data_IF_817210705206
#
_entry.id   IF_817210705206
#
_cell.length_a   1.000
_cell.length_b   1.000
_cell.length_c   1.000
_cell.angle_alpha   90.00
_cell.angle_beta   90.00
_cell.angle_gamma   90.00
#
_symmetry.space_group_name_H-M   'P 1'
#
loop_
_entity.id
_entity.type
_entity.pdbx_description
1 polymer ?
#
# COMPACT_ATOMS: atom_id res chain seq x y z
N UNK A 1 -2.33 23.51 18.65
CA UNK A 1 -3.47 21.98 18.74
C UNK A 1 -1.99 21.01 17.44
N UNK A 2 -1.41 20.17 17.94
CA UNK A 2 -1.25 18.85 17.18
C UNK A 2 -0.97 18.83 16.48
N UNK A 3 -0.52 19.15 14.59
CA UNK A 3 -0.80 19.09 13.45
C UNK A 3 0.39 17.64 13.31
N UNK A 4 1.37 18.08 13.69
CA UNK A 4 2.40 17.11 13.90
C UNK A 4 2.19 15.25 14.09
N UNK A 5 1.37 15.67 15.17
CA UNK A 5 0.97 14.30 15.31
C UNK A 5 -0.02 13.40 14.31
N UNK A 6 -1.29 13.79 13.97
CA UNK A 6 -1.54 13.67 12.79
C UNK A 6 -0.68 13.33 11.94
N UNK A 7 0.34 13.64 11.72
CA UNK A 7 1.10 13.36 10.22
C UNK A 7 2.17 12.25 10.66
N UNK A 8 2.61 12.41 12.02
CA UNK A 8 3.25 10.91 12.87
C UNK A 8 2.14 9.43 12.17
N UNK A 9 0.70 9.44 12.44
CA UNK A 9 0.23 8.96 12.24
C UNK A 9 -0.04 8.13 11.09
N UNK A 10 -0.38 8.93 9.97
CA UNK A 10 -0.79 9.23 8.77
C UNK A 10 0.65 8.56 7.77
N UNK A 11 2.32 8.93 7.96
CA UNK A 11 3.21 8.21 7.53
C UNK A 11 3.48 7.43 7.77
N UNK A 12 3.01 6.97 9.11
CA UNK A 12 3.39 5.68 10.20
C UNK A 12 2.38 4.55 9.64
N UNK A 13 1.01 4.66 9.31
CA UNK A 13 0.44 4.15 8.41
C UNK A 13 0.67 3.78 6.87
N UNK A 14 1.07 4.69 6.75
CA UNK A 14 1.87 4.61 5.38
C UNK A 14 2.81 3.80 5.16
N UNK A 15 4.20 4.03 5.77
CA UNK A 15 5.11 3.39 6.23
C UNK A 15 5.00 1.85 6.30
N UNK A 16 3.66 1.14 6.96
CA UNK A 16 3.28 0.15 7.41
C UNK A 16 2.38 -0.63 6.16
N UNK A 17 1.84 -0.06 5.49
CA UNK A 17 0.85 -0.24 4.01
C UNK A 17 1.63 -0.93 3.14
N UNK A 18 2.91 0.22 2.93
CA UNK A 18 4.16 0.09 1.65
C UNK A 18 5.11 -1.17 2.58
N UNK A 19 5.38 -1.64 3.49
CA UNK A 19 6.02 -2.36 4.55
C UNK A 19 5.39 -3.79 3.94
N UNK A 20 4.22 -3.83 4.50
CA UNK A 20 3.13 -5.18 3.84
C UNK A 20 2.89 -5.33 2.29
N UNK A 21 3.22 -4.45 1.70
CA UNK A 21 3.04 -4.79 0.14
C UNK A 21 4.13 -5.41 -0.40
N UNK A 22 5.49 -4.52 0.09
CA UNK A 22 7.09 -4.87 -0.05
C UNK A 22 6.95 -6.35 0.50
N UNK A 23 6.50 -6.80 1.40
CA UNK A 23 6.46 -8.10 1.60
C UNK A 23 5.76 -9.40 1.25
N UNK A 24 4.37 -8.61 1.06
CA UNK A 24 3.33 -9.70 0.57
C UNK A 24 3.05 -9.54 -1.05
N UNK A 25 4.01 -8.55 -2.04
CA UNK A 25 3.52 -8.35 -3.39
C UNK A 25 4.00 -9.84 -3.78
N UNK A 26 5.49 -9.99 -3.44
CA UNK A 26 5.69 -11.34 -4.48
C UNK A 26 5.03 -12.41 -4.03
N UNK A 27 4.17 -12.51 -3.07
CA UNK A 27 2.93 -14.06 -2.50
C UNK A 27 2.10 -13.63 -3.44
N UNK A 28 1.65 -12.48 -4.20
CA UNK A 28 0.59 -12.10 -4.67
C UNK A 28 1.31 -11.94 -6.53
N UNK A 29 2.21 -12.55 -6.65
CA UNK A 29 2.84 -12.79 -8.33
C UNK A 29 3.39 -11.36 -9.00
N UNK A 30 3.33 -10.18 -7.81
CA UNK A 30 4.03 -9.47 -8.77
C UNK A 30 5.34 -9.66 -8.90
N UNK A 31 5.98 -8.91 -9.78
CA UNK A 31 7.04 -8.67 -10.50
C UNK A 31 8.17 -7.67 -9.66
N UNK A 32 9.11 -7.65 -9.13
CA UNK A 32 10.01 -6.89 -8.08
C UNK A 32 9.73 -5.03 -8.59
N UNK A 33 9.26 -4.75 -9.94
CA UNK A 33 9.41 -3.48 -9.86
C UNK A 33 7.76 -3.33 -9.93
N UNK A 34 6.99 -3.75 -10.10
CA UNK A 34 5.62 -3.92 -9.81
C UNK A 34 5.18 -3.58 -8.30
N UNK A 35 5.76 -4.48 -7.23
CA UNK A 35 5.79 -4.81 -5.90
C UNK A 35 6.10 -2.82 -5.41
N UNK A 36 7.70 -2.46 -5.89
CA UNK A 36 7.84 -1.14 -5.65
C UNK A 36 6.67 -0.13 -6.14
N UNK A 37 5.79 -0.29 -7.01
CA UNK A 37 5.54 0.60 -7.75
C UNK A 37 3.56 0.61 -6.99
N UNK A 38 3.33 -0.71 -6.70
CA UNK A 38 2.54 -1.14 -5.39
C UNK A 38 2.66 -0.59 -4.49
N UNK A 39 3.70 -0.31 -3.61
CA UNK A 39 4.00 0.05 -2.31
C UNK A 39 4.20 1.35 -2.63
N UNK A 40 4.48 2.31 -2.74
CA UNK A 40 3.62 3.50 -3.98
C UNK A 40 2.63 3.95 -3.70
N UNK A 41 1.53 3.44 -4.57
CA UNK A 41 0.39 3.69 -4.31
C UNK A 41 -0.27 3.59 -3.13
N UNK A 42 0.52 2.49 -2.68
CA UNK A 42 -0.49 1.72 -0.93
C UNK A 42 -0.15 2.98 -0.06
N UNK A 43 1.25 3.98 0.06
CA UNK A 43 1.51 4.86 0.52
C UNK A 43 0.86 6.22 0.45
N UNK A 44 0.51 6.14 -0.91
CA UNK A 44 -0.29 7.06 -1.32
C UNK A 44 -1.86 7.62 -1.36
N UNK A 45 -2.46 6.37 -1.54
CA UNK A 45 -3.78 6.22 -0.55
C UNK A 45 -3.71 6.24 0.89
N UNK A 46 -3.18 6.01 1.65
CA UNK A 46 -2.79 6.40 2.94
C UNK A 46 -2.53 7.81 3.30
N UNK A 47 -1.70 8.33 2.45
CA UNK A 47 -1.56 10.03 2.73
C UNK A 47 -2.46 10.91 1.80
N UNK A 48 -2.74 10.61 1.00
CA UNK A 48 -3.76 11.52 -0.27
C UNK A 48 -4.97 11.09 0.11
N UNK A 49 -5.48 10.26 0.46
CA UNK A 49 -6.86 9.65 0.15
C UNK A 49 -7.58 9.27 1.72
N UNK A 50 -6.37 9.16 2.56
CA UNK A 50 -7.08 8.88 3.81
C UNK A 50 -7.19 7.82 4.70
N UNK A 51 -7.14 6.78 3.37
CA UNK A 51 -7.11 5.25 3.68
C UNK A 51 -6.55 4.85 4.59
N UNK A 52 -7.25 3.84 5.28
CA UNK A 52 -6.42 2.78 6.23
C UNK A 52 -5.55 2.03 5.88
N UNK A 53 -4.27 1.72 6.35
CA UNK A 53 -3.40 1.29 6.14
C UNK A 53 -4.00 -0.16 5.42
N UNK A 54 -4.73 -1.25 5.82
CA UNK A 54 -5.37 -2.26 5.69
C UNK A 54 -6.06 -2.17 4.72
N UNK A 55 -7.06 -1.06 4.16
CA UNK A 55 -7.73 -0.58 2.98
C UNK A 55 -6.80 -0.51 1.61
N UNK A 56 -5.91 0.05 1.89
CA UNK A 56 -5.09 0.40 0.65
C UNK A 56 -4.24 -0.78 0.18
N UNK A 57 -4.03 -1.76 1.65
CA UNK A 57 -3.01 -2.90 1.39
C UNK A 57 -4.08 -4.07 0.22
N UNK A 58 -5.50 -3.95 0.94
CA UNK A 58 -6.26 -4.77 0.36
C UNK A 58 -6.84 -3.98 -0.78
N UNK A 59 -6.83 -2.59 -1.59
CA UNK A 59 -6.87 -2.37 -2.87
C UNK A 59 -5.62 -2.64 -4.13
N UNK A 60 -4.61 -3.16 -3.67
CA UNK A 60 -3.34 -3.44 -4.10
C UNK A 60 -3.68 -4.94 -4.24
N UNK A 61 -3.95 -5.83 -3.33
CA UNK A 61 -4.37 -6.97 -3.66
C UNK A 61 -5.22 -7.40 -4.35
N UNK A 62 -6.40 -6.67 -4.36
CA UNK A 62 -7.30 -6.91 -5.84
C UNK A 62 -6.70 -6.75 -6.84
N UNK A 63 -5.99 -5.64 -6.93
CA UNK A 63 -5.43 -5.42 -8.30
C UNK A 63 -4.52 -6.17 -8.53
N UNK A 64 -3.56 -6.87 -7.86
CA UNK A 64 -2.80 -8.29 -8.02
C UNK A 64 -3.13 -8.84 -8.64
N UNK A 65 -4.30 -9.43 -8.03
CA UNK A 65 -5.28 -10.94 -8.55
C UNK A 65 -5.62 -10.55 -9.42
N UNK A 66 -6.23 -9.03 -10.20
CA UNK A 66 -7.12 -9.08 -11.20
C UNK A 66 -6.54 -9.14 -12.56
N UNK A 67 -4.78 -8.55 -12.52
CA UNK A 67 -3.50 -8.85 -13.24
C UNK A 67 -3.24 -10.21 -13.34
N UNK A 68 -3.16 -11.18 -12.25
CA UNK A 68 -2.83 -12.49 -12.34
C UNK A 68 -4.07 -13.32 -12.48
N UNK A 69 -5.34 -13.70 -12.82
CA UNK A 69 -6.64 -14.07 -13.35
C UNK A 69 -6.75 -13.35 -15.15
N UNK A 70 -6.16 -12.31 -15.48
CA UNK A 70 -6.37 -11.41 -16.83
C UNK A 70 -5.17 -12.47 -17.70
N UNK A 71 -4.51 -13.46 -17.51
CA UNK A 71 -3.31 -14.33 -18.26
C UNK A 71 -3.95 -15.74 -18.34
#
# INVERSE_FOLDING_TARGET
MSAALAHHSNAQRAAAAAGIVARAGRRWGLLPYQVVIASSIAANAVLRHGQSAAGAVAAVRSAARAQAGAA
#
